data_IF_511517892005
#
_entry.id   IF_511517892005
#
_cell.length_a   1.000
_cell.length_b   1.000
_cell.length_c   1.000
_cell.angle_alpha   90.00
_cell.angle_beta   90.00
_cell.angle_gamma   90.00
#
_symmetry.space_group_name_H-M   'P 1'
#
loop_
_entity.id
_entity.type
_entity.pdbx_description
1 polymer ?
#
# COMPACT_ATOMS: atom_id res chain seq x y z
N UNK A 1 32.13 35.34 18.22
CA UNK A 1 30.97 34.35 18.66
C UNK A 1 31.04 33.82 18.03
N UNK A 2 31.12 32.57 17.38
CA UNK A 2 31.20 31.48 16.45
C UNK A 2 30.27 30.74 16.85
N UNK A 3 28.90 30.95 16.43
CA UNK A 3 27.49 29.75 16.61
C UNK A 3 27.69 28.61 15.36
N UNK A 4 28.39 27.68 16.07
CA UNK A 4 28.73 26.44 15.52
C UNK A 4 26.88 25.93 15.31
N UNK A 5 26.34 26.07 13.77
CA UNK A 5 25.18 25.57 14.02
C UNK A 5 25.69 23.95 14.19
N UNK A 6 24.70 23.08 15.09
CA UNK A 6 24.78 21.95 15.01
C UNK A 6 23.88 21.36 13.77
N UNK A 7 24.36 20.87 12.93
CA UNK A 7 23.85 20.02 11.93
C UNK A 7 23.65 18.91 12.46
N UNK A 8 21.82 18.75 12.92
CA UNK A 8 21.61 17.73 13.37
C UNK A 8 20.91 16.67 12.05
N UNK A 9 21.65 15.81 12.48
CA UNK A 9 22.21 14.44 11.63
C UNK A 9 20.78 13.93 11.29
N UNK A 10 20.24 14.32 9.97
CA UNK A 10 19.07 13.45 9.39
C UNK A 10 18.97 11.93 9.86
N UNK A 11 18.41 11.40 10.75
CA UNK A 11 18.85 10.14 10.69
C UNK A 11 17.58 9.69 9.54
N UNK A 12 18.52 8.42 8.94
CA UNK A 12 17.47 8.03 8.10
C UNK A 12 16.58 6.61 8.39
N UNK A 13 15.39 6.88 8.43
CA UNK A 13 14.33 6.19 8.43
C UNK A 13 15.10 4.79 8.73
N UNK A 14 14.34 4.31 9.66
CA UNK A 14 15.16 2.92 9.98
C UNK A 14 13.99 1.45 9.31
N UNK A 15 14.53 0.58 9.66
CA UNK A 15 13.39 -0.71 8.93
C UNK A 15 12.19 -0.96 9.57
N UNK A 16 12.22 -0.85 10.90
CA UNK A 16 11.32 -0.43 12.11
C UNK A 16 9.84 0.80 11.73
N UNK A 17 10.68 2.11 11.54
CA UNK A 17 10.10 3.11 10.78
C UNK A 17 9.09 2.84 9.58
N UNK A 18 9.88 1.92 8.28
CA UNK A 18 9.05 1.74 7.58
C UNK A 18 7.84 0.70 7.63
N UNK A 19 8.17 -0.15 8.17
CA UNK A 19 7.02 -1.23 9.02
C UNK A 19 6.21 -0.68 9.57
N UNK A 20 6.58 0.20 10.55
CA UNK A 20 5.11 0.74 11.15
C UNK A 20 4.30 1.67 10.14
N UNK A 21 5.13 1.98 9.30
CA UNK A 21 4.35 3.20 8.86
C UNK A 21 3.53 2.67 7.59
N UNK A 22 4.20 1.53 6.59
CA UNK A 22 3.47 0.97 5.91
C UNK A 22 2.36 -0.22 6.51
N UNK A 23 2.24 -0.65 7.77
CA UNK A 23 0.99 -0.65 8.70
C UNK A 23 -0.10 0.25 9.15
N UNK A 24 0.36 1.31 9.02
CA UNK A 24 -0.25 2.57 9.55
C UNK A 24 -1.47 2.75 8.43
N UNK A 25 -0.32 3.00 7.15
CA UNK A 25 -1.00 3.16 5.69
C UNK A 25 -2.11 1.90 5.53
N UNK A 26 -1.71 0.77 5.55
CA UNK A 26 -2.38 -0.49 5.22
C UNK A 26 -3.84 -0.49 6.11
N UNK A 27 -3.47 -0.51 7.37
CA UNK A 27 -5.16 0.02 8.52
C UNK A 27 -6.37 0.84 8.45
N UNK A 28 -5.67 1.81 7.66
CA UNK A 28 -5.96 3.24 7.52
C UNK A 28 -7.43 2.66 5.79
N UNK A 29 -6.14 2.24 5.03
CA UNK A 29 -6.64 1.73 3.71
C UNK A 29 -7.60 0.75 4.20
N UNK A 30 -7.42 -0.27 4.81
CA UNK A 30 -8.93 -1.20 5.11
C UNK A 30 -9.77 -0.61 5.81
N UNK A 31 -9.55 0.16 6.94
CA UNK A 31 -10.68 0.22 7.37
C UNK A 31 -11.81 1.25 6.92
N UNK A 32 -10.98 2.14 5.99
CA UNK A 32 -12.13 2.56 4.57
C UNK A 32 -12.86 1.92 3.79
N UNK A 33 -12.69 0.81 3.40
CA UNK A 33 -12.83 -0.05 2.62
C UNK A 33 -13.94 -0.94 2.80
N UNK A 34 -13.63 -1.34 4.19
CA UNK A 34 -14.50 -1.38 5.16
C UNK A 34 -15.54 -1.08 5.56
N UNK A 35 -15.86 0.24 5.97
CA UNK A 35 -16.22 1.35 6.15
C UNK A 35 -17.85 1.45 4.83
N UNK A 36 -16.64 1.69 3.63
CA UNK A 36 -17.37 1.96 2.36
C UNK A 36 -18.47 1.08 1.83
N UNK A 37 -18.17 -0.11 2.29
CA UNK A 37 -18.36 -1.91 2.05
C UNK A 37 -19.85 -2.10 2.52
N UNK A 38 -19.49 -1.67 4.17
CA UNK A 38 -20.79 -1.37 4.72
C UNK A 38 -21.99 -0.74 4.51
N UNK A 39 -21.64 0.40 4.11
CA UNK A 39 -22.83 1.41 3.46
C UNK A 39 -23.47 1.20 2.23
N UNK A 40 -22.86 0.28 1.18
CA UNK A 40 -23.40 -0.32 0.07
C UNK A 40 -24.93 -1.30 0.46
N UNK A 41 -25.77 -1.13 -0.48
CA UNK A 41 -26.71 -2.41 -0.06
C UNK A 41 -26.65 -3.85 -0.14
N UNK A 42 -26.47 -5.09 0.48
CA UNK A 42 -26.29 -5.99 0.63
C UNK A 42 -26.10 -6.82 -0.56
N UNK A 43 -26.59 -6.62 -1.49
CA UNK A 43 -26.90 -7.12 -2.45
C UNK A 43 -25.27 -6.83 -3.42
N UNK A 44 -24.82 -5.74 -2.94
CA UNK A 44 -23.03 -5.23 -3.57
C UNK A 44 -22.27 -6.34 -3.04
N UNK A 45 -22.15 -6.08 -1.50
CA UNK A 45 -21.54 -6.43 -0.50
C UNK A 45 -20.69 -7.94 -0.42
N UNK A 46 -20.50 -8.01 -1.94
CA UNK A 46 -19.49 -9.36 -2.12
C UNK A 46 -17.99 -9.24 -2.53
N UNK A 47 -17.31 -9.96 -2.49
CA UNK A 47 -15.69 -10.42 -3.13
C UNK A 47 -15.93 -9.63 -4.36
N UNK A 48 -16.59 -9.48 -5.31
CA UNK A 48 -16.46 -9.37 -6.49
C UNK A 48 -16.16 -7.63 -6.33
N UNK A 49 -17.68 -7.08 -5.71
CA UNK A 49 -16.89 -5.63 -4.86
C UNK A 49 -16.27 -4.73 -4.64
N UNK A 50 -15.88 -5.81 -3.62
CA UNK A 50 -14.51 -5.93 -3.08
C UNK A 50 -13.19 -5.76 -4.40
N UNK A 51 -13.15 -6.37 -4.99
CA UNK A 51 -11.86 -6.81 -6.13
C UNK A 51 -11.99 -5.19 -7.07
N UNK A 52 -13.51 -5.38 -7.79
CA UNK A 52 -13.01 -4.38 -8.50
C UNK A 52 -12.68 -3.05 -7.97
N UNK A 53 -13.48 -2.66 -6.61
CA UNK A 53 -12.82 -1.36 -5.97
C UNK A 53 -11.61 -1.55 -5.94
N UNK A 54 -11.25 -2.20 -5.44
CA UNK A 54 -9.34 -2.14 -5.06
C UNK A 54 -8.68 -2.19 -6.40
N UNK A 55 -9.32 -2.61 -7.41
CA UNK A 55 -8.21 -2.63 -8.97
C UNK A 55 -8.56 -1.42 -9.40
N UNK A 56 -9.84 -0.59 -9.18
CA UNK A 56 -9.90 0.55 -9.75
C UNK A 56 -8.83 2.16 -8.76
N UNK A 57 -9.04 1.93 -7.40
CA UNK A 57 -8.26 2.27 -6.83
C UNK A 57 -6.60 2.23 -6.97
N UNK A 58 -6.45 0.90 -6.93
CA UNK A 58 -4.76 0.75 -7.71
C UNK A 58 -4.28 1.38 -8.94
N UNK A 59 -5.47 0.87 -9.97
CA UNK A 59 -5.33 2.22 -11.35
C UNK A 59 -4.94 3.32 -10.92
N UNK A 60 -6.08 4.20 -10.01
CA UNK A 60 -5.57 5.25 -10.20
C UNK A 60 -4.60 5.37 -9.33
N UNK A 61 -3.64 4.68 -8.61
CA UNK A 61 -2.63 5.09 -7.63
C UNK A 61 -1.69 4.70 -8.69
N UNK A 62 -1.45 4.12 -9.34
CA UNK A 62 -0.23 3.99 -10.33
C UNK A 62 -0.29 5.00 -11.43
N UNK A 63 -1.67 5.54 -12.22
CA UNK A 63 -1.58 6.59 -12.82
C UNK A 63 -0.79 7.91 -12.43
N UNK A 64 -1.48 7.77 -11.53
CA UNK A 64 -1.07 8.96 -10.53
C UNK A 64 0.68 9.48 -10.04
N UNK A 65 1.05 8.11 -9.76
CA UNK A 65 2.49 8.07 -9.44
C UNK A 65 3.69 8.16 -10.70
N UNK A 66 2.58 7.38 -11.94
CA UNK A 66 3.21 7.57 -13.26
C UNK A 66 3.32 8.84 -13.94
N UNK A 67 2.78 9.62 -13.41
CA UNK A 67 2.02 10.61 -14.49
C UNK A 67 1.73 10.48 -16.04
N UNK A 68 0.70 9.61 -15.61
CA UNK A 68 0.25 8.78 -16.97
C UNK A 68 0.91 8.14 -17.85
N UNK A 69 2.32 8.00 -17.27
CA UNK A 69 3.34 7.33 -18.38
C UNK A 69 3.00 5.56 -18.48
N UNK A 70 2.68 4.90 -19.60
CA UNK A 70 2.17 3.73 -19.88
C UNK A 70 3.01 2.83 -19.28
N UNK A 71 4.57 2.92 -19.67
CA UNK A 71 5.69 1.93 -19.64
C UNK A 71 6.07 1.81 -17.44
N UNK A 72 6.07 3.42 -16.77
CA UNK A 72 6.09 3.25 -15.51
C UNK A 72 4.76 2.97 -15.44
N UNK A 73 3.68 2.77 -15.60
CA UNK A 73 2.58 2.28 -15.15
C UNK A 73 2.65 0.50 -15.12
N UNK A 74 3.18 -0.08 -15.74
CA UNK A 74 3.53 -1.13 -16.06
C UNK A 74 4.47 -1.62 -15.15
N UNK A 75 5.57 -1.23 -15.40
CA UNK A 75 6.28 -1.46 -14.03
C UNK A 75 6.37 -0.93 -12.77
N UNK A 76 5.35 -0.22 -12.29
CA UNK A 76 4.94 -0.32 -10.73
C UNK A 76 3.81 -1.12 -10.65
N UNK A 77 2.70 -1.62 -11.36
CA UNK A 77 2.00 -2.75 -11.70
C UNK A 77 2.97 -4.16 -11.27
N UNK A 78 3.92 -4.30 -11.93
CA UNK A 78 4.53 -5.53 -12.21
C UNK A 78 5.10 -5.38 -9.95
N UNK A 79 5.87 -4.30 -10.01
CA UNK A 79 6.46 -4.24 -8.69
C UNK A 79 5.43 -4.56 -7.56
N UNK A 80 4.38 -4.17 -7.32
CA UNK A 80 3.26 -3.88 -6.42
C UNK A 80 2.42 -5.59 -6.95
N UNK A 81 2.62 -6.05 -8.05
CA UNK A 81 2.54 -7.73 -8.20
C UNK A 81 3.29 -8.63 -7.47
N UNK A 82 4.65 -8.31 -7.86
CA UNK A 82 5.43 -9.12 -7.21
C UNK A 82 5.68 -8.96 -5.39
N UNK A 83 5.38 -7.90 -5.09
CA UNK A 83 5.78 -7.52 -3.63
C UNK A 83 3.97 -8.12 -2.82
N UNK A 84 2.98 -8.42 -3.60
CA UNK A 84 2.00 -9.34 -3.40
C UNK A 84 2.29 -10.84 -3.26
N UNK A 85 2.43 -11.02 -4.36
CA UNK A 85 2.70 -12.49 -4.10
C UNK A 85 4.15 -13.19 -3.00
N UNK A 86 4.76 -12.21 -2.77
CA UNK A 86 5.86 -12.38 -1.72
C UNK A 86 5.16 -12.71 -0.83
N UNK A 87 4.49 -11.76 -0.09
CA UNK A 87 3.82 -11.56 0.89
C UNK A 87 2.34 -12.79 1.51
N UNK A 88 2.07 -13.07 0.17
CA UNK A 88 1.25 -14.26 0.08
C UNK A 88 2.11 -16.01 -0.01
N UNK A 89 3.14 -15.48 -0.34
CA UNK A 89 3.73 -16.83 -0.16
C UNK A 89 4.46 -16.94 1.53
N UNK A 90 5.04 -15.77 1.94
CA UNK A 90 5.41 -15.60 3.14
C UNK A 90 4.56 -16.30 4.40
N UNK A 91 2.84 -15.79 4.06
CA UNK A 91 1.39 -16.22 5.19
C UNK A 91 1.68 -17.95 4.76
N UNK A 92 1.51 -18.19 3.27
CA UNK A 92 1.44 -19.84 3.29
C UNK A 92 2.48 -20.86 4.02
N UNK A 93 4.03 -19.82 4.21
CA UNK A 93 5.24 -20.51 4.92
C UNK A 93 4.61 -20.53 6.27
N UNK A 94 4.52 -19.45 6.72
CA UNK A 94 4.16 -19.31 8.40
C UNK A 94 3.07 -20.33 9.27
N UNK A 95 1.84 -20.59 8.15
CA UNK A 95 0.88 -21.41 8.62
C UNK A 95 1.65 -23.26 8.62
N UNK A 96 2.45 -23.43 7.72
CA UNK A 96 3.19 -24.71 7.90
C UNK A 96 4.05 -25.12 8.70
N UNK A 97 4.08 -24.44 9.75
CA UNK A 97 5.21 -23.85 10.50
C UNK A 97 4.54 -24.15 11.87
#
# INVERSE_FOLDING_TARGET
>A
MNTSIEETSIDKPTAEDYSRIMNFIGQNLYSSLVESMEKLPPHFRNQKMICNALSAFLVNVIYQQSSGNSESCQKIFGEITEIIESQLNNIALATKA
#
